data_IF_654485044193
#
_entry.id   IF_654485044193
#
_cell.length_a   1.000
_cell.length_b   1.000
_cell.length_c   1.000
_cell.angle_alpha   90.00
_cell.angle_beta   90.00
_cell.angle_gamma   90.00
#
_symmetry.space_group_name_H-M   'P 1'
#
loop_
_entity.id
_entity.type
_entity.pdbx_description
1 polymer ?
#
# COMPACT_ATOMS: atom_id res chain seq x y z
N UNK A 1 4.76 -7.13 19.06
CA UNK A 1 5.15 -7.19 18.26
C UNK A 1 4.22 -8.07 16.58
N UNK A 2 3.87 -9.05 17.36
CA UNK A 2 2.96 -10.13 15.72
C UNK A 2 1.94 -9.06 15.66
N UNK A 3 0.91 -8.72 16.36
CA UNK A 3 -0.31 -7.50 16.49
C UNK A 3 0.16 -6.43 15.33
N UNK A 4 1.28 -6.12 15.34
CA UNK A 4 1.46 -4.78 14.97
C UNK A 4 2.13 -5.44 13.44
N UNK A 5 3.02 -6.47 12.97
CA UNK A 5 2.67 -7.13 11.79
C UNK A 5 1.21 -7.24 11.16
N UNK A 6 0.42 -7.86 11.90
CA UNK A 6 -0.58 -8.02 11.00
C UNK A 6 -1.57 -7.10 11.06
N UNK A 7 -1.92 -6.11 12.02
CA UNK A 7 -1.68 -4.53 11.74
C UNK A 7 -1.48 -3.62 10.52
N UNK A 8 -0.06 -3.79 10.50
CA UNK A 8 0.72 -3.22 9.75
C UNK A 8 -0.46 -4.27 7.90
N UNK A 9 -0.47 -4.97 7.91
CA UNK A 9 -0.81 -6.04 6.72
C UNK A 9 -2.33 -6.00 6.31
N UNK A 10 -2.78 -5.77 7.39
CA UNK A 10 -4.21 -5.58 7.10
C UNK A 10 -4.56 -3.96 6.58
N UNK A 11 -3.55 -2.88 7.29
CA UNK A 11 -3.66 -1.45 6.33
C UNK A 11 -3.04 -1.72 5.09
N UNK A 12 -2.17 -2.39 4.54
CA UNK A 12 -1.55 -2.32 3.24
C UNK A 12 -2.99 -3.21 2.38
N UNK A 13 -3.48 -3.87 2.63
CA UNK A 13 -4.60 -4.67 1.81
C UNK A 13 -5.61 -3.71 1.89
N UNK A 14 -6.50 -2.82 2.82
CA UNK A 14 -6.96 -1.90 2.68
C UNK A 14 -6.81 -0.94 2.23
N UNK A 15 -5.90 -0.26 2.52
CA UNK A 15 -5.13 0.78 1.42
C UNK A 15 -4.65 0.17 -0.15
N UNK A 16 -4.39 -0.59 -0.70
CA UNK A 16 -4.74 -1.61 -1.84
C UNK A 16 -5.50 -1.43 -2.24
N UNK A 17 -6.79 -2.23 -1.39
CA UNK A 17 -8.44 -2.46 -1.97
C UNK A 17 -8.97 -0.86 -2.62
N UNK A 18 -8.90 -0.06 -1.21
CA UNK A 18 -9.40 1.54 -1.37
C UNK A 18 -8.91 1.89 -2.81
N UNK A 19 -7.48 1.95 -2.93
CA UNK A 19 -7.27 2.30 -4.05
C UNK A 19 -7.12 1.51 -5.07
N UNK A 20 -7.31 0.23 -5.21
CA UNK A 20 -7.84 -0.19 -6.47
C UNK A 20 -9.50 -0.23 -6.68
N UNK A 21 -10.12 0.48 -6.09
CA UNK A 21 -11.39 0.79 -5.92
C UNK A 21 -11.70 2.30 -6.40
N UNK A 22 -10.63 3.35 -6.17
CA UNK A 22 -10.57 4.59 -6.81
C UNK A 22 -10.24 3.97 -8.22
N UNK A 23 -9.07 3.87 -8.50
CA UNK A 23 -8.43 3.39 -9.77
C UNK A 23 -9.77 2.79 -10.80
N UNK A 24 -10.18 1.83 -10.23
CA UNK A 24 -11.25 1.28 -10.65
C UNK A 24 -12.48 2.19 -11.32
N UNK A 25 -12.91 2.79 -10.30
CA UNK A 25 -14.07 4.21 -11.00
C UNK A 25 -13.21 5.23 -11.99
N UNK A 26 -11.66 5.69 -11.60
CA UNK A 26 -11.43 6.55 -12.79
C UNK A 26 -11.33 5.79 -13.84
N UNK A 27 -10.95 4.48 -14.21
CA UNK A 27 -10.51 4.00 -14.96
C UNK A 27 -11.59 3.58 -15.84
N UNK A 28 -12.97 3.17 -15.43
CA UNK A 28 -14.17 3.32 -15.96
C UNK A 28 -14.84 4.72 -16.70
N UNK A 29 -13.96 5.99 -15.93
CA UNK A 29 -14.50 7.16 -16.13
C UNK A 29 -13.69 7.94 -17.01
N UNK A 30 -12.78 7.65 -17.49
CA UNK A 30 -11.20 7.82 -18.47
C UNK A 30 -10.75 6.75 -19.29
N UNK A 31 -10.81 5.55 -19.13
CA UNK A 31 -10.32 4.82 -19.77
C UNK A 31 -8.70 4.93 -19.96
N UNK A 32 -8.41 5.06 -18.93
CA UNK A 32 -6.56 5.20 -18.54
C UNK A 32 -6.53 4.91 -17.77
N UNK A 33 -6.06 4.15 -17.22
CA UNK A 33 -5.35 3.45 -15.70
C UNK A 33 -4.14 4.80 -15.67
N UNK A 34 -4.22 5.02 -14.56
CA UNK A 34 -3.33 6.56 -14.30
C UNK A 34 -2.10 6.16 -14.09
N UNK A 35 -1.00 6.11 -14.81
CA UNK A 35 0.59 6.11 -14.36
C UNK A 35 0.68 6.55 -12.92
N UNK A 36 0.06 7.61 -12.46
CA UNK A 36 0.56 8.11 -10.98
C UNK A 36 -0.17 7.05 -10.09
N UNK A 37 -1.24 5.96 -10.17
CA UNK A 37 -1.64 5.27 -9.30
C UNK A 37 -0.77 3.66 -9.38
N UNK A 38 -0.10 3.60 -9.53
CA UNK A 38 0.63 2.79 -9.63
C UNK A 38 1.97 3.22 -9.15
N UNK A 39 2.27 4.30 -9.39
CA UNK A 39 3.47 5.28 -8.74
C UNK A 39 3.01 4.66 -7.01
N UNK A 40 1.68 4.90 -6.81
CA UNK A 40 1.41 5.54 -5.50
C UNK A 40 1.42 4.25 -4.87
N UNK A 41 0.92 3.14 -5.68
CA UNK A 41 0.49 1.60 -5.09
C UNK A 41 2.47 1.08 -5.32
N UNK A 42 3.61 1.35 -5.66
CA UNK A 42 4.87 0.91 -5.56
C UNK A 42 5.07 1.76 -4.25
N UNK A 43 4.95 3.00 -4.15
CA UNK A 43 5.51 3.65 -3.02
C UNK A 43 4.95 3.08 -1.91
N UNK A 44 3.55 2.67 -1.54
CA UNK A 44 3.20 2.28 -0.69
C UNK A 44 3.52 1.13 -0.30
N UNK A 45 4.09 0.19 -1.44
CA UNK A 45 4.61 -1.05 -0.91
C UNK A 45 6.42 -0.60 -0.57
N UNK A 46 6.85 0.13 -1.03
CA UNK A 46 8.35 0.33 -0.23
C UNK A 46 7.89 0.57 0.96
N UNK A 47 7.04 2.23 1.24
CA UNK A 47 6.91 2.59 2.72
C UNK A 47 6.53 1.34 3.22
N UNK A 48 5.84 0.21 3.52
CA UNK A 48 5.65 -0.43 4.57
C UNK A 48 7.09 -1.40 4.96
N UNK A 49 7.74 -1.98 3.81
CA UNK A 49 9.23 -2.35 3.73
C UNK A 49 9.87 -1.90 4.81
N UNK A 50 10.01 -0.41 4.77
CA UNK A 50 10.80 0.33 5.25
C UNK A 50 10.68 0.07 7.12
N UNK A 51 8.68 0.25 6.97
CA UNK A 51 8.62 -0.12 8.14
C UNK A 51 8.92 -1.40 8.54
N UNK A 52 8.36 -2.28 8.30
CA UNK A 52 8.85 -3.59 8.60
C UNK A 52 11.10 -3.41 9.27
N UNK A 53 11.46 -2.90 7.96
CA UNK A 53 12.88 -2.84 8.65
C UNK A 53 13.26 -1.94 9.35
N UNK A 54 12.15 -1.19 9.88
CA UNK A 54 12.15 0.09 11.20
C UNK A 54 12.26 -0.95 12.41
N UNK A 55 10.77 -1.85 12.50
CA UNK A 55 10.52 -2.49 13.10
C UNK A 55 11.72 -3.63 13.93
N UNK A 56 12.05 -4.60 12.78
CA UNK A 56 13.68 -5.54 12.99
C UNK A 56 14.77 -4.70 12.94
N UNK A 57 15.33 -3.42 12.39
CA UNK A 57 16.34 -2.72 12.84
C UNK A 57 16.44 -2.14 13.92
N UNK A 58 15.07 -1.59 14.91
CA UNK A 58 15.28 -1.11 16.14
C UNK A 58 14.81 -2.33 16.97
N UNK A 59 15.26 -3.41 16.78
CA UNK A 59 15.34 -4.49 17.59
C UNK A 59 16.29 -4.90 17.82
N UNK A 60 17.40 -4.94 17.10
CA UNK A 60 18.62 -5.17 17.27
C UNK A 60 19.65 -3.86 18.09
#
# INVERSE_FOLDING_TARGET
MVIRLIFSAIVLLLFTALFMKKLSRESKEQGRVSKWSIFFLVLAAVLWIALILTIFGMAM
#
